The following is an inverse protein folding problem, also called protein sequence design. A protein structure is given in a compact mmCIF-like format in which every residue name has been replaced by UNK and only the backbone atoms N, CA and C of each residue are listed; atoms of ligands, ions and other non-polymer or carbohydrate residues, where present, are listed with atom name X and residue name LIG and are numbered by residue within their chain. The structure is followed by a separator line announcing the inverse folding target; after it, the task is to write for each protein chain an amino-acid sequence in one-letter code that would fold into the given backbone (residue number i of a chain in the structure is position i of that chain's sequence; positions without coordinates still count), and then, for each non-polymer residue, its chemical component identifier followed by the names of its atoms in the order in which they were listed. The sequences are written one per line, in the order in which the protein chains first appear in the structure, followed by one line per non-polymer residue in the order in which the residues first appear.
data_IF_656863994594
#
_entry.id   IF_656863994594
#
_cell.length_a   1.000
_cell.length_b   1.000
_cell.length_c   1.000
_cell.angle_alpha   90.00
_cell.angle_beta   90.00
_cell.angle_gamma   90.00
#
_symmetry.space_group_name_H-M   'P 1'
#
loop_
_entity.id
_entity.type
_entity.pdbx_description
1 polymer ?
#
# COMPACT_ATOMS: atom_id res chain seq x y z
N UNK A 1 -27.19 -4.00 25.45
CA UNK A 1 -28.36 -3.20 26.43
C UNK A 1 -28.77 -5.19 26.92
N UNK A 2 -29.16 -4.98 28.26
CA UNK A 2 -29.56 -6.35 28.60
C UNK A 2 -30.99 -6.26 29.38
N UNK A 3 -32.10 -6.50 29.27
CA UNK A 3 -33.47 -6.88 30.24
C UNK A 3 -32.89 -7.18 31.65
N UNK A 4 -34.15 -7.05 32.79
CA UNK A 4 -34.17 -7.07 34.02
C UNK A 4 -33.68 -8.57 34.36
N UNK A 5 -33.88 -9.25 33.71
CA UNK A 5 -33.36 -11.31 33.88
C UNK A 5 -31.77 -11.47 32.92
N UNK A 6 -30.73 -10.35 32.51
CA UNK A 6 -29.79 -10.35 31.63
C UNK A 6 -29.58 -10.69 30.83
N UNK A 7 -30.79 -11.04 29.92
CA UNK A 7 -30.58 -11.19 28.45
C UNK A 7 -30.13 -10.28 27.74
N UNK A 8 -29.16 -10.33 26.74
CA UNK A 8 -28.86 -9.01 25.45
C UNK A 8 -30.36 -9.02 24.81
N UNK A 9 -30.71 -7.25 24.81
CA UNK A 9 -32.08 -7.59 23.71
C UNK A 9 -31.21 -6.30 22.47
N UNK A 10 -30.28 -5.78 22.62
CA UNK A 10 -29.76 -4.94 21.81
C UNK A 10 -27.90 -5.20 21.57
N UNK A 11 -27.49 -4.84 20.88
CA UNK A 11 -26.08 -3.85 20.55
C UNK A 11 -26.23 -3.06 19.85
N UNK A 12 -25.74 -1.95 20.59
CA UNK A 12 -25.68 -0.84 19.71
C UNK A 12 -23.73 -0.70 19.44
N UNK A 13 -23.84 0.59 18.19
CA UNK A 13 -22.23 0.66 17.86
C UNK A 13 -22.40 2.13 18.56
N UNK A 14 -20.90 1.89 19.25
CA UNK A 14 -20.58 2.97 19.07
C UNK A 14 -19.71 3.72 18.69
N UNK A 15 -19.32 3.19 17.27
CA UNK A 15 -18.24 3.36 16.08
C UNK A 15 -18.62 5.42 16.05
N UNK A 16 -17.44 5.33 15.16
CA UNK A 16 -17.84 6.30 13.72
C UNK A 16 -17.76 5.85 12.72
N UNK A 17 -18.22 6.99 11.53
CA UNK A 17 -18.01 6.67 10.11
C UNK A 17 -17.16 7.06 9.56
N UNK A 18 -16.18 6.95 10.25
CA UNK A 18 -14.30 7.73 9.72
C UNK A 18 -13.41 6.90 9.47
N UNK A 19 -12.66 6.85 7.95
CA UNK A 19 -11.85 6.11 7.63
C UNK A 19 -10.94 6.67 7.47
N UNK A 20 -9.38 6.78 7.89
CA UNK A 20 -8.33 6.73 7.46
C UNK A 20 -7.60 5.92 6.40
N UNK A 21 -7.61 7.09 5.43
CA UNK A 21 -6.66 6.41 4.22
C UNK A 21 -5.01 6.80 3.78
N UNK A 22 -4.17 6.23 3.49
CA UNK A 22 -2.61 6.28 3.51
C UNK A 22 -2.36 6.25 1.85
N UNK A 23 -1.84 7.32 1.37
CA UNK A 23 -1.66 7.77 -0.11
C UNK A 23 -0.56 6.27 -0.32
N UNK A 24 -0.88 5.54 -1.42
CA UNK A 24 0.19 4.29 -2.03
C UNK A 24 0.78 4.64 -3.35
N UNK A 25 0.18 5.41 -3.69
CA UNK A 25 0.95 5.83 -5.08
C UNK A 25 0.34 7.65 -5.20
N UNK A 26 1.65 8.03 -6.35
CA UNK A 26 1.11 9.35 -6.34
C UNK A 26 -0.42 9.74 -6.64
N UNK A 27 -1.36 10.64 -5.91
CA UNK A 27 -2.83 10.64 -6.23
C UNK A 27 -3.61 9.44 -6.09
N UNK A 28 -3.61 8.14 -5.52
CA UNK A 28 -3.77 7.25 -5.19
C UNK A 28 -3.48 7.01 -3.54
N UNK A 29 -4.90 6.74 -2.86
CA UNK A 29 -4.99 6.61 -1.60
C UNK A 29 -5.71 5.29 -1.31
N UNK A 30 -5.56 4.42 -0.27
CA UNK A 30 -6.20 3.67 0.56
C UNK A 30 -6.58 3.03 1.65
N UNK A 31 -7.57 3.29 1.90
CA UNK A 31 -7.95 2.70 3.24
C UNK A 31 -7.80 1.45 3.71
N UNK A 32 -7.67 0.88 4.71
CA UNK A 32 -7.34 -0.69 5.43
C UNK A 32 -8.56 -1.11 6.68
N UNK A 33 -9.48 0.64 6.96
CA UNK A 33 -10.36 0.13 7.84
C UNK A 33 -11.72 0.22 6.92
N UNK A 34 -12.74 -0.45 7.52
CA UNK A 34 -14.29 -0.63 7.92
C UNK A 34 -14.85 0.05 9.08
N UNK A 35 -15.84 0.35 8.44
CA UNK A 35 -16.71 1.26 9.28
C UNK A 35 -17.68 -0.26 10.25
N UNK A 36 -17.56 0.00 11.53
CA UNK A 36 -18.64 -1.05 12.38
C UNK A 36 -19.88 -1.08 11.93
N UNK A 37 -20.82 0.35 11.81
CA UNK A 37 -21.99 0.39 11.31
C UNK A 37 -22.31 1.64 10.47
N UNK A 38 -23.26 0.93 9.55
CA UNK A 38 -23.56 2.37 8.75
C UNK A 38 -24.98 2.24 9.01
N UNK A 39 -25.38 3.83 9.85
CA UNK A 39 -26.81 3.71 10.06
C UNK A 39 -27.69 5.23 9.12
N UNK A 40 -26.78 5.83 7.98
CA UNK A 40 -27.31 6.28 7.50
C UNK A 40 -27.97 5.79 6.03
N UNK A 41 -28.87 6.26 4.75
CA UNK A 41 -28.82 5.31 3.94
C UNK A 41 -27.80 5.88 2.54
N UNK A 42 -26.52 6.16 3.05
CA UNK A 42 -25.33 6.23 2.32
C UNK A 42 -24.18 6.19 2.85
N UNK A 43 -22.59 6.19 1.73
CA UNK A 43 -21.52 6.34 2.93
C UNK A 43 -21.36 4.70 2.28
N UNK A 44 -20.12 4.64 3.52
CA UNK A 44 -19.05 3.68 3.79
C UNK A 44 -20.37 2.17 4.44
N UNK A 45 -20.12 0.99 3.35
CA UNK A 45 -20.87 -0.62 4.06
C UNK A 45 -20.37 -0.35 5.68
N UNK A 46 -21.74 -0.77 6.23
CA UNK A 46 -21.02 -1.07 7.69
C UNK A 46 -20.86 -2.44 7.70
N UNK A 47 -20.14 -3.11 8.51
CA UNK A 47 -19.61 -4.64 8.67
C UNK A 47 -20.33 -5.59 9.31
N UNK A 48 -21.06 -4.29 10.75
CA UNK A 48 -22.10 -5.74 11.52
C UNK A 48 -23.60 -5.00 11.59
N UNK A 49 -23.24 -3.76 10.96
CA UNK A 49 -24.85 -3.36 10.93
C UNK A 49 -24.71 -2.57 9.77
N UNK A 50 -25.43 -2.65 8.58
CA UNK A 50 -25.90 -1.56 7.66
C UNK A 50 -27.53 -1.10 7.69
N UNK A 51 -28.07 -0.02 7.48
CA UNK A 51 -28.95 -0.03 7.05
C UNK A 51 -29.63 0.25 5.75
N UNK A 52 -28.59 0.56 4.66
CA UNK A 52 -28.86 0.58 3.23
C UNK A 52 -29.14 -0.64 2.95
N UNK A 53 -28.37 -1.74 3.49
CA UNK A 53 -28.50 -3.13 2.94
C UNK A 53 -29.24 -3.93 3.79
N UNK A 54 -29.91 -3.26 5.20
CA UNK A 54 -30.91 -4.05 5.76
C UNK A 54 -30.31 -4.74 6.42
N UNK A 55 -28.84 -4.82 6.98
CA UNK A 55 -28.32 -5.73 8.00
C UNK A 55 -27.70 -5.40 9.26
N UNK A 56 -28.70 -6.56 10.32
CA UNK A 56 -28.13 -6.37 11.53
C UNK A 56 -27.67 -7.07 12.18
N UNK A 57 -25.93 -7.71 12.35
CA UNK A 57 -25.87 -9.07 12.70
C UNK A 57 -26.27 -9.87 14.05
N UNK A 58 -26.31 -8.48 14.70
CA UNK A 58 -26.18 -9.16 15.93
C UNK A 58 -27.89 -9.33 16.73
N UNK A 59 -28.40 -8.03 15.68
CA UNK A 59 -30.46 -7.69 15.96
C UNK A 59 -30.96 -9.34 15.31
N UNK A 60 -30.31 -9.63 14.54
CA UNK A 60 -30.93 -10.97 13.84
C UNK A 60 -30.18 -12.16 14.37
N UNK A 61 -29.16 -12.75 14.99
CA UNK A 61 -28.56 -13.43 16.09
C UNK A 61 -29.43 -12.72 16.97
N UNK A 62 -29.75 -11.88 17.49
CA UNK A 62 -30.63 -11.79 18.94
C UNK A 62 -32.19 -12.89 18.32
N UNK A 63 -32.64 -12.45 17.53
CA UNK A 63 -34.02 -12.56 16.65
C UNK A 63 -34.55 -14.15 16.97
N UNK A 64 -33.13 -14.38 16.21
CA UNK A 64 -32.90 -16.03 15.90
C UNK A 64 -32.88 -16.82 17.28
N UNK A 65 -31.94 -16.24 18.42
CA UNK A 65 -32.23 -17.07 19.71
C UNK A 65 -33.56 -16.56 20.31
N UNK A 66 -34.21 -15.55 20.36
CA UNK A 66 -35.63 -15.82 20.92
C UNK A 66 -36.51 -16.73 20.15
N UNK A 67 -36.36 -16.68 19.01
CA UNK A 67 -37.12 -17.65 18.55
C UNK A 67 -36.88 -19.60 18.26
N UNK A 68 -35.47 -19.58 18.96
CA UNK A 68 -35.34 -20.92 19.13
C UNK A 68 -35.65 -20.99 20.68
N UNK A 69 -35.67 -20.06 21.52
CA UNK A 69 -36.50 -20.19 22.68
C UNK A 69 -37.55 -20.50 22.89
N UNK A 70 -38.73 -19.86 21.74
CA UNK A 70 -39.75 -19.52 22.19
C UNK A 70 -40.01 -21.25 21.24
N UNK A 71 -39.23 -21.75 20.27
CA UNK A 71 -39.31 -22.97 19.82
C UNK A 71 -40.58 -22.45 18.51
N UNK A 72 -40.38 -21.20 18.02
CA UNK A 72 -40.97 -20.78 16.90
C UNK A 72 -40.06 -21.19 15.45
N UNK A 73 -40.86 -22.28 15.27
CA UNK A 73 -40.20 -22.83 14.07
C UNK A 73 -40.59 -22.35 12.37
N UNK A 74 -41.31 -22.02 12.39
CA UNK A 74 -42.04 -20.91 11.65
C UNK A 74 -41.36 -19.35 11.06
N UNK A 75 -40.97 -18.86 12.10
CA UNK A 75 -40.14 -17.64 12.30
C UNK A 75 -38.68 -18.31 11.95
N UNK A 76 -38.39 -19.28 11.79
CA UNK A 76 -36.63 -19.93 11.89
C UNK A 76 -36.89 -20.16 10.65
N UNK A 77 -37.86 -20.45 9.81
CA UNK A 77 -37.70 -21.12 8.46
C UNK A 77 -37.94 -19.97 7.29
N UNK A 78 -38.56 -19.01 8.09
CA UNK A 78 -38.68 -18.23 6.96
C UNK A 78 -38.65 -16.72 7.19
N UNK A 79 -37.94 -16.72 8.26
CA UNK A 79 -37.11 -15.53 8.31
C UNK A 79 -35.64 -15.40 8.78
N UNK A 80 -35.30 -16.07 9.60
CA UNK A 80 -34.08 -16.25 10.41
C UNK A 80 -33.16 -16.75 9.23
N UNK A 81 -33.47 -17.90 8.79
CA UNK A 81 -32.67 -18.35 7.27
C UNK A 81 -31.72 -17.66 6.55
N UNK A 82 -33.25 -16.75 6.32
CA UNK A 82 -32.85 -15.62 5.10
C UNK A 82 -32.21 -14.41 5.53
N UNK A 83 -32.30 -14.04 6.61
CA UNK A 83 -31.70 -13.18 7.40
C UNK A 83 -29.80 -13.73 7.55
N UNK A 84 -29.56 -14.62 8.01
CA UNK A 84 -28.54 -15.36 7.46
C UNK A 84 -27.34 -15.39 6.49
N UNK A 85 -28.52 -15.82 5.91
CA UNK A 85 -28.06 -16.10 4.63
C UNK A 85 -27.42 -14.93 3.96
N UNK A 86 -28.51 -13.58 4.22
CA UNK A 86 -27.92 -12.17 3.82
C UNK A 86 -26.26 -11.81 4.62
N UNK A 87 -26.40 -12.03 5.90
CA UNK A 87 -25.47 -11.79 6.94
C UNK A 87 -23.97 -12.89 6.57
N UNK A 88 -24.26 -14.03 5.85
CA UNK A 88 -23.14 -14.87 5.18
C UNK A 88 -22.06 -14.07 4.00
N UNK A 89 -23.70 -13.63 3.13
CA UNK A 89 -23.24 -12.69 1.71
C UNK A 89 -22.25 -11.76 2.34
N UNK A 90 -23.12 -10.97 2.74
CA UNK A 90 -22.39 -9.57 3.21
C UNK A 90 -21.11 -9.50 4.09
N UNK A 91 -20.76 -10.86 4.82
CA UNK A 91 -19.51 -11.09 4.64
C UNK A 91 -18.66 -11.58 3.65
N UNK A 92 -18.77 -11.96 2.99
CA UNK A 92 -18.19 -12.88 1.94
C UNK A 92 -17.68 -11.09 0.85
N UNK A 93 -19.02 -10.63 0.72
CA UNK A 93 -17.99 -9.21 0.07
C UNK A 93 -17.36 -8.42 0.79
N UNK A 94 -17.36 -8.34 1.95
CA UNK A 94 -16.46 -8.01 2.58
C UNK A 94 -15.22 -8.70 2.65
N UNK A 95 -15.21 -10.12 3.19
CA UNK A 95 -13.74 -10.79 2.41
C UNK A 95 -13.33 -10.84 1.36
N UNK A 96 -14.00 -10.57 -0.13
CA UNK A 96 -13.63 -10.24 -0.99
C UNK A 96 -13.36 -8.48 -1.79
N UNK A 97 -13.86 -7.82 -0.61
CA UNK A 97 -13.19 -6.69 -1.04
C UNK A 97 -11.98 -6.01 -0.36
N UNK A 98 -11.95 -7.01 1.06
CA UNK A 98 -10.16 -7.35 1.46
C UNK A 98 -9.03 -7.91 0.43
N UNK A 99 -9.69 -9.09 0.05
CA UNK A 99 -8.74 -9.79 -0.95
C UNK A 99 -8.29 -9.10 -2.16
N UNK A 100 -9.58 -8.19 -2.78
CA UNK A 100 -8.81 -7.34 -3.86
C UNK A 100 -7.83 -6.32 -3.82
N UNK A 101 -8.23 -5.35 -2.42
CA UNK A 101 -7.11 -4.57 -1.67
C UNK A 101 -5.81 -5.26 -1.14
N UNK A 102 -5.75 -6.62 -0.72
CA UNK A 102 -4.68 -6.96 -0.55
C UNK A 102 -3.47 -7.20 -2.01
N UNK A 103 -4.75 -7.85 -2.86
CA UNK A 103 -3.75 -7.87 -4.33
C UNK A 103 -3.50 -6.76 -5.06
N UNK A 104 -3.74 -5.64 -4.85
CA UNK A 104 -3.94 -4.28 -5.08
C UNK A 104 -2.62 -3.46 -4.50
N UNK A 105 -2.31 -3.50 -3.34
CA UNK A 105 -1.09 -3.48 -2.50
C UNK A 105 0.06 -4.80 -2.66
N UNK A 106 -0.37 -5.88 -3.08
CA UNK A 106 0.86 -6.37 -3.42
C UNK A 106 1.41 -6.15 -4.70
N UNK A 107 0.73 -6.02 -5.67
CA UNK A 107 1.05 -5.47 -6.73
C UNK A 107 1.73 -3.94 -7.32
N UNK A 108 1.30 -3.27 -6.30
CA UNK A 108 1.84 -1.79 -5.43
C UNK A 108 3.25 -1.90 -5.59
N UNK A 109 3.36 -3.12 -4.23
CA UNK A 109 5.02 -3.13 -4.00
C UNK A 109 5.63 -3.99 -4.69
N UNK A 110 5.68 -4.52 -5.62
CA UNK A 110 6.25 -5.01 -6.75
C UNK A 110 6.63 -3.72 -7.73
N UNK A 111 5.51 -3.33 -8.19
CA UNK A 111 5.72 -1.69 -8.86
C UNK A 111 7.09 -1.00 -8.53
N UNK A 112 6.55 -1.16 -7.44
CA UNK A 112 7.96 0.47 -6.22
C UNK A 112 9.33 -0.68 -5.89
N UNK A 113 9.02 -2.14 -5.83
CA UNK A 113 10.86 -2.53 -6.06
C UNK A 113 11.10 -2.62 -7.46
N UNK A 114 10.56 -2.48 -8.40
CA UNK A 114 11.33 -2.27 -9.49
C UNK A 114 11.44 -1.12 -10.28
N UNK A 115 10.94 0.31 -9.83
CA UNK A 115 11.23 1.38 -9.78
C UNK A 115 12.13 1.75 -9.03
N UNK A 116 12.70 1.37 -7.92
CA UNK A 116 13.90 0.98 -6.89
C UNK A 116 14.76 0.78 -7.70
N UNK A 117 14.82 -0.87 -8.35
CA UNK A 117 15.68 -1.29 -8.99
C UNK A 117 16.10 -0.30 -9.84
N UNK A 118 15.14 0.23 -10.54
CA UNK A 118 15.77 0.84 -12.03
C UNK A 118 16.34 2.02 -11.14
N UNK A 119 15.90 2.48 -10.48
CA UNK A 119 16.90 3.91 -10.00
C UNK A 119 17.96 3.69 -9.33
N UNK A 120 18.22 2.69 -8.71
CA UNK A 120 19.41 2.05 -8.16
C UNK A 120 20.39 1.75 -9.82
N UNK A 121 20.04 1.10 -10.05
CA UNK A 121 20.52 1.16 -11.81
C UNK A 121 21.15 2.33 -12.62
N UNK A 122 20.22 3.47 -12.86
CA UNK A 122 20.54 4.42 -13.10
C UNK A 122 21.91 5.64 -12.67
N UNK A 123 21.52 5.40 -10.70
CA UNK A 123 22.48 6.17 -10.20
C UNK A 123 23.66 5.27 -9.90
N UNK A 124 23.87 4.04 -10.36
CA UNK A 124 25.06 3.48 -10.55
C UNK A 124 25.71 3.44 -11.79
N UNK A 125 24.95 3.61 -12.68
CA UNK A 125 25.34 3.89 -13.79
C UNK A 125 25.77 5.49 -14.39
N UNK A 126 25.45 6.53 -13.78
CA UNK A 126 25.67 7.87 -13.84
C UNK A 126 27.48 8.02 -13.06
N UNK A 127 26.80 7.30 -11.85
CA UNK A 127 28.23 7.39 -10.78
C UNK A 127 29.51 6.75 -11.59
N UNK A 128 29.63 5.47 -12.16
CA UNK A 128 30.35 4.82 -12.83
C UNK A 128 30.89 5.20 -13.84
N UNK A 129 30.09 6.01 -14.25
CA UNK A 129 30.61 6.89 -15.92
C UNK A 129 31.54 7.97 -15.23
N UNK A 130 30.87 8.92 -14.76
CA UNK A 130 31.71 9.71 -13.92
C UNK A 130 33.05 9.80 -13.22
N UNK A 131 33.42 8.34 -12.89
CA UNK A 131 34.60 7.83 -12.17
C UNK A 131 35.04 7.58 -13.81
N UNK A 132 34.96 6.50 -14.59
CA UNK A 132 35.32 6.74 -15.83
C UNK A 132 35.85 7.60 -16.32
N UNK A 133 35.30 8.87 -16.73
CA UNK A 133 35.49 10.03 -17.18
C UNK A 133 36.64 10.91 -16.93
N UNK A 134 36.67 10.81 -15.50
CA UNK A 134 37.50 11.61 -14.66
C UNK A 134 39.04 10.66 -14.49
N UNK A 135 39.37 9.39 -14.91
CA UNK A 135 40.17 9.01 -14.45
C UNK A 135 40.74 9.18 -16.54
N UNK A 136 39.56 8.83 -17.54
CA UNK A 136 40.15 9.05 -18.95
C UNK A 136 40.76 10.59 -18.67
N UNK A 137 40.07 11.86 -18.42
CA UNK A 137 40.64 13.24 -18.39
C UNK A 137 42.16 12.91 -17.63
N UNK A 138 42.16 12.44 -16.38
CA UNK A 138 43.77 12.30 -15.35
C UNK A 138 44.81 11.95 -16.40
N UNK A 139 44.52 10.39 -17.24
CA UNK A 139 45.70 9.97 -18.08
C UNK A 139 45.79 11.07 -19.27
N UNK A 140 45.27 11.73 -19.93
CA UNK A 140 45.42 12.63 -21.08
C UNK A 140 46.00 14.00 -20.47
N UNK A 141 45.58 14.34 -19.17
CA UNK A 141 46.27 15.25 -18.58
C UNK A 141 47.98 15.13 -18.45
N UNK A 142 47.95 13.52 -17.72
CA UNK A 142 49.59 13.04 -17.70
C UNK A 142 49.83 12.92 -18.62
N UNK A 143 49.75 12.66 -20.23
CA UNK A 143 50.02 12.26 -21.14
C UNK A 143 50.69 14.24 -21.79
N UNK A 144 50.18 14.67 -21.49
CA UNK A 144 50.41 16.06 -21.96
C UNK A 144 51.37 16.56 -21.26
N UNK A 145 51.19 16.52 -20.26
CA UNK A 145 52.52 16.58 -19.18
C UNK A 145 53.68 16.01 -19.28
N UNK A 146 53.93 14.91 -19.82
CA UNK A 146 54.83 14.18 -19.88
C UNK A 146 55.55 14.38 -21.18
N UNK A 147 54.43 14.99 -22.37
CA UNK A 147 54.89 15.04 -23.55
C UNK A 147 55.66 16.49 -23.37
N UNK A 148 54.71 17.63 -23.08
CA UNK A 148 55.31 18.75 -22.78
C UNK A 148 56.55 19.08 -22.09
N UNK A 149 57.34 18.04 -20.88
CA UNK A 149 58.51 17.81 -20.48
C UNK A 149 59.62 17.26 -21.33
N UNK A 150 59.03 16.33 -21.94
CA UNK A 150 59.81 15.64 -23.12
C UNK A 150 60.25 16.99 -24.17
N UNK A 151 59.41 17.36 -24.72
CA UNK A 151 59.14 18.45 -25.97
C UNK A 151 60.67 19.75 -25.05
N UNK A 152 60.05 20.17 -23.83
CA UNK A 152 60.73 21.08 -23.26
C UNK A 152 62.34 20.71 -22.50
N UNK A 153 62.55 19.48 -21.92
CA UNK A 153 63.98 18.81 -22.24
C UNK A 153 64.97 19.07 -23.20
N UNK A 154 63.61 18.22 -24.37
CA UNK A 154 64.80 18.50 -25.76
C UNK A 154 64.86 19.76 -26.34
N UNK A 155 64.21 20.69 -26.22
CA UNK A 155 64.17 22.03 -26.33
C UNK A 155 65.81 22.60 -25.82
N UNK A 156 65.51 22.43 -24.38
CA UNK A 156 66.87 23.01 -23.68
C UNK A 156 67.94 22.46 -23.82
N UNK A 157 67.96 20.29 -24.54
CA UNK A 157 69.40 19.80 -24.76
C UNK A 157 69.84 20.74 -26.37
N UNK A 158 69.06 21.14 -27.45
CA UNK A 158 68.80 21.86 -28.29
C UNK A 158 69.86 22.87 -27.92
N UNK A 159 69.43 23.86 -27.34
CA UNK A 159 69.81 25.20 -26.75
C UNK A 159 70.95 25.40 -26.60
N UNK A 160 71.19 24.45 -25.85
CA UNK A 160 72.74 24.06 -24.72
C UNK A 160 74.09 23.70 -25.77
N UNK A 161 73.47 23.19 -26.35
CA UNK A 161 74.43 22.60 -27.18
C UNK A 161 74.66 23.42 -28.42
N UNK A 162 73.98 24.20 -28.94
CA UNK A 162 74.23 25.15 -30.13
C UNK A 162 75.10 26.21 -29.50
N UNK A 163 75.24 26.30 -28.37
CA UNK A 163 75.56 27.63 -27.59
C UNK A 163 77.20 26.95 -27.52
N UNK A 164 77.75 26.19 -27.86
CA UNK A 164 78.86 25.73 -27.29
C UNK A 164 79.73 24.73 -29.02
N UNK A 165 79.13 25.52 -29.92
CA UNK A 165 79.80 25.87 -31.46
C UNK A 165 80.17 26.65 -31.65
#
# INVERSE_FOLDING_TARGET
IRDAAGKITNVASQGNSNVSSVEVSPGNTLSAQWVGSNLNDGGQVGLFRDNAQEIDVFGDLIALRDHLMDGNTEAIQNIDNDKLEAIEDHFIQFAGSNGSMQARMETQVASLNNQEFALTGMISREGDADIAETIVRLNEVQYAYQAALQSGAKIMDRSLMDYLR
#
